data_IF_756669074988
#
_entry.id   IF_756669074988
#
_cell.length_a   1.000
_cell.length_b   1.000
_cell.length_c   1.000
_cell.angle_alpha   90.00
_cell.angle_beta   90.00
_cell.angle_gamma   90.00
#
_symmetry.space_group_name_H-M   'P 1'
#
loop_
_entity.id
_entity.type
_entity.pdbx_description
1 polymer ?
#
# COMPACT_ATOMS: atom_id res chain seq x y z
N UNK A 1 -47.93 -4.54 -10.34
CA UNK A 1 -47.25 -4.42 -9.32
C UNK A 1 -45.60 -5.41 -9.55
N UNK A 2 -44.84 -5.09 -10.18
CA UNK A 2 -43.47 -5.03 -10.04
C UNK A 2 -42.67 -5.35 -9.06
N UNK A 3 -42.32 -6.50 -8.17
CA UNK A 3 -41.11 -6.64 -7.58
C UNK A 3 -39.58 -6.10 -7.90
N UNK A 4 -39.20 -5.10 -7.14
CA UNK A 4 -38.02 -4.71 -7.01
C UNK A 4 -36.83 -5.33 -6.92
N UNK A 5 -35.77 -5.67 -7.59
CA UNK A 5 -34.85 -6.35 -7.84
C UNK A 5 -34.30 -4.97 -7.40
N UNK A 6 -34.00 -5.13 -5.68
CA UNK A 6 -32.44 -4.43 -4.96
C UNK A 6 -31.36 -5.41 -5.71
N UNK A 7 -30.78 -4.80 -7.14
CA UNK A 7 -29.65 -5.26 -7.23
C UNK A 7 -28.42 -4.03 -6.25
N UNK A 8 -27.64 -5.23 -5.34
CA UNK A 8 -26.50 -5.39 -4.82
C UNK A 8 -25.60 -4.60 -5.12
N UNK A 9 -25.78 -3.51 -5.29
CA UNK A 9 -24.78 -2.16 -5.88
C UNK A 9 -23.31 -2.44 -4.57
N UNK A 10 -22.67 -3.29 -4.08
CA UNK A 10 -21.65 -3.49 -3.69
C UNK A 10 -20.34 -4.22 -4.06
N UNK A 11 -20.25 -4.74 -5.08
CA UNK A 11 -19.32 -5.79 -5.16
C UNK A 11 -17.94 -5.31 -5.50
N UNK A 12 -17.65 -4.16 -6.29
CA UNK A 12 -16.27 -4.19 -6.53
C UNK A 12 -15.75 -3.15 -5.31
N UNK A 13 -16.18 -2.40 -4.61
CA UNK A 13 -15.82 -1.67 -3.48
C UNK A 13 -15.29 -1.95 -2.34
N UNK A 14 -16.09 -3.51 -1.90
CA UNK A 14 -16.37 -4.52 -0.97
C UNK A 14 -14.77 -5.54 -1.51
N UNK A 15 -14.63 -5.76 -2.53
CA UNK A 15 -13.70 -7.02 -2.82
C UNK A 15 -12.20 -5.78 -2.74
N UNK A 16 -12.49 -4.41 -2.90
CA UNK A 16 -11.25 -3.89 -3.27
C UNK A 16 -11.12 -3.28 -1.89
N UNK A 17 -11.47 -2.83 -0.66
CA UNK A 17 -11.44 -2.47 0.78
C UNK A 17 -10.90 -4.04 1.82
N UNK A 18 -11.02 -5.51 0.96
CA UNK A 18 -10.86 -6.91 1.46
C UNK A 18 -9.38 -7.01 0.85
N UNK A 19 -8.90 -6.44 -0.02
CA UNK A 19 -7.34 -6.51 -0.40
C UNK A 19 -6.75 -5.80 0.66
N UNK A 20 -7.23 -4.77 1.62
CA UNK A 20 -6.86 -3.48 2.82
C UNK A 20 -7.31 -4.41 4.01
N UNK A 21 -6.12 -3.86 4.91
CA UNK A 21 -6.39 -4.17 6.56
C UNK A 21 -7.82 -4.10 7.21
N UNK A 22 -8.57 -5.36 6.45
CA UNK A 22 -10.13 -5.06 7.73
C UNK A 22 -9.85 -5.97 9.11
N UNK A 23 -9.36 -5.82 9.91
CA UNK A 23 -8.93 -5.74 11.58
C UNK A 23 -9.76 -4.92 12.50
N UNK A 24 -10.55 -5.05 13.17
CA UNK A 24 -11.52 -3.90 14.36
C UNK A 24 -10.80 -3.51 14.80
N UNK A 25 -10.44 -2.42 14.68
CA UNK A 25 -9.43 -1.60 16.07
C UNK A 25 -9.35 -2.26 17.19
N UNK A 26 -8.30 -2.60 17.45
CA UNK A 26 -8.42 -2.79 18.89
C UNK A 26 -8.72 -4.56 19.05
N UNK A 27 -8.16 -5.46 18.75
CA UNK A 27 -8.75 -6.87 18.63
C UNK A 27 -8.34 -7.35 19.65
N UNK A 28 -8.78 -8.68 20.57
CA UNK A 28 -8.14 -9.13 21.32
C UNK A 28 -7.36 -10.56 21.05
N UNK A 29 -7.78 -10.56 19.29
CA UNK A 29 -7.34 -11.88 18.86
C UNK A 29 -6.02 -12.01 18.41
N UNK A 30 -5.27 -12.90 18.57
CA UNK A 30 -3.49 -13.17 18.52
C UNK A 30 -3.00 -12.17 17.15
N UNK A 31 -2.31 -11.59 17.53
CA UNK A 31 -1.68 -10.66 16.64
C UNK A 31 -1.11 -11.56 15.19
N UNK A 32 -1.89 -11.48 14.03
CA UNK A 32 -1.69 -11.89 12.95
C UNK A 32 -0.65 -10.95 11.99
N UNK A 33 0.72 -11.49 11.98
CA UNK A 33 1.52 -11.12 11.20
C UNK A 33 0.96 -10.87 9.61
N UNK A 34 0.48 -11.62 9.21
CA UNK A 34 -0.05 -11.76 7.80
C UNK A 34 -0.87 -10.61 7.54
N UNK A 35 -1.75 -9.92 8.20
CA UNK A 35 -2.56 -8.73 8.38
C UNK A 35 -1.34 -7.55 7.88
N UNK A 36 -0.39 -7.55 8.92
CA UNK A 36 0.60 -6.75 8.61
C UNK A 36 1.61 -6.90 7.02
N UNK A 37 1.54 -8.12 6.96
CA UNK A 37 2.18 -7.89 5.48
C UNK A 37 1.55 -7.95 4.60
N UNK A 38 0.38 -8.23 4.78
CA UNK A 38 -0.22 -7.44 3.65
C UNK A 38 -0.57 -6.50 3.32
N UNK A 39 -1.36 -5.51 4.52
CA UNK A 39 -1.45 -3.88 4.26
C UNK A 39 -0.11 -3.18 3.83
N UNK A 40 0.73 -3.29 4.41
CA UNK A 40 2.20 -2.82 3.78
C UNK A 40 2.80 -3.23 2.47
N UNK A 41 2.69 -4.25 1.96
CA UNK A 41 3.26 -4.83 0.82
C UNK A 41 1.89 -3.97 0.07
N UNK A 42 1.08 -4.42 -0.05
CA UNK A 42 -0.34 -4.10 -0.81
C UNK A 42 0.28 -2.50 -0.85
N UNK A 43 0.12 -1.77 0.01
CA UNK A 43 0.26 -0.15 0.00
C UNK A 43 1.39 0.14 -0.89
N UNK A 44 3.17 -0.47 -1.15
CA UNK A 44 4.07 -0.32 -1.20
C UNK A 44 3.63 -0.60 -2.90
N UNK A 45 3.00 -1.92 -3.17
CA UNK A 45 2.91 -2.31 -4.40
C UNK A 45 1.57 -1.15 -5.19
N UNK A 46 0.77 -0.69 -4.49
CA UNK A 46 -0.28 0.03 -5.22
C UNK A 46 0.49 1.11 -5.28
N UNK A 47 1.46 1.79 -4.64
CA UNK A 47 1.98 3.22 -5.05
C UNK A 47 3.25 2.47 -6.44
N UNK A 48 4.01 1.39 -6.39
CA UNK A 48 4.60 1.52 -7.22
C UNK A 48 3.79 1.25 -8.54
N UNK A 49 2.70 0.53 -8.84
CA UNK A 49 1.70 0.19 -9.82
C UNK A 49 1.19 1.78 -10.16
N UNK A 50 1.29 2.76 -9.70
CA UNK A 50 0.01 4.02 -9.38
C UNK A 50 1.08 4.85 -10.41
N UNK A 51 2.76 5.05 -10.04
CA UNK A 51 3.45 6.07 -10.34
C UNK A 51 4.53 5.13 -11.65
N UNK A 52 4.26 3.70 -11.61
CA UNK A 52 4.45 3.24 -12.83
C UNK A 52 3.59 3.43 -14.06
N UNK A 53 2.11 3.52 -14.13
CA UNK A 53 1.20 3.74 -14.80
C UNK A 53 1.07 5.10 -15.45
N UNK A 54 1.19 6.29 -14.14
CA UNK A 54 1.99 7.78 -14.34
C UNK A 54 3.51 7.59 -15.44
N UNK A 55 3.92 6.57 -15.11
CA UNK A 55 5.69 7.12 -16.03
C UNK A 55 4.63 6.80 -17.33
N UNK A 56 4.22 5.36 -17.78
CA UNK A 56 3.96 4.40 -18.57
C UNK A 56 3.08 5.65 -19.78
N UNK A 57 1.78 6.33 -18.82
CA UNK A 57 1.44 7.39 -19.80
C UNK A 57 2.06 8.93 -20.26
N UNK A 58 3.25 9.10 -19.45
CA UNK A 58 4.38 10.01 -19.73
C UNK A 58 5.15 9.56 -20.73
N UNK A 59 5.85 8.26 -21.07
CA UNK A 59 6.50 7.71 -22.24
C UNK A 59 5.54 7.71 -23.52
N UNK A 60 4.23 7.34 -23.24
CA UNK A 60 3.57 7.41 -24.14
C UNK A 60 2.93 8.49 -24.66
N UNK A 61 3.38 9.13 -26.23
CA UNK A 61 2.29 10.36 -26.58
C UNK A 61 1.31 10.15 -27.34
N UNK A 62 0.92 8.93 -27.32
CA UNK A 62 -0.36 8.54 -28.13
C UNK A 62 -2.13 8.66 -27.15
N UNK A 63 -3.45 8.66 -27.49
CA UNK A 63 -4.45 8.78 -26.79
C UNK A 63 -4.27 7.36 -26.53
N UNK A 64 -3.47 6.61 -26.20
CA UNK A 64 -3.40 5.33 -25.00
C UNK A 64 -3.11 5.82 -23.77
N UNK A 65 -2.20 7.02 -23.53
CA UNK A 65 -1.52 7.44 -22.37
C UNK A 65 -3.10 8.31 -21.50
N UNK A 66 -4.07 8.56 -22.57
CA UNK A 66 -5.46 9.14 -21.90
C UNK A 66 -6.08 7.38 -20.63
N UNK A 67 -6.14 6.79 -21.82
CA UNK A 67 -6.82 5.25 -21.02
C UNK A 67 -5.88 5.10 -19.87
N UNK A 68 -3.99 4.80 -20.02
CA UNK A 68 -3.95 4.51 -18.88
C UNK A 68 -3.65 5.76 -17.69
N UNK A 69 -3.73 6.75 -18.26
CA UNK A 69 -3.63 7.98 -17.10
C UNK A 69 -5.72 7.19 -16.17
N UNK A 70 -6.57 6.90 -16.82
CA UNK A 70 -7.79 6.41 -16.76
C UNK A 70 -7.99 5.24 -15.05
N UNK A 71 -6.67 4.71 -16.01
CA UNK A 71 -6.18 3.51 -14.61
C UNK A 71 -5.84 3.83 -14.07
N UNK A 72 -4.83 4.65 -13.39
CA UNK A 72 -4.03 5.42 -12.61
C UNK A 72 -5.05 5.87 -11.48
N UNK A 73 -5.92 6.45 -12.39
CA UNK A 73 -7.40 7.42 -11.48
C UNK A 73 -7.14 6.43 -10.52
N UNK A 74 -8.24 5.32 -11.00
CA UNK A 74 -8.58 4.28 -10.43
C UNK A 74 -8.01 3.21 -9.05
N UNK A 75 -6.58 3.11 -9.13
CA UNK A 75 -5.60 2.82 -8.40
C UNK A 75 -5.31 3.60 -7.63
N UNK A 76 -4.96 5.28 -7.74
CA UNK A 76 -5.14 6.26 -6.77
C UNK A 76 -6.45 6.00 -5.59
N UNK A 77 -7.97 6.21 -6.58
CA UNK A 77 -8.69 5.80 -5.52
C UNK A 77 -9.23 4.70 -4.63
N UNK A 78 -7.87 3.35 -4.68
CA UNK A 78 -7.50 2.48 -4.11
C UNK A 78 -7.07 2.62 -3.30
N UNK A 79 -5.94 3.36 -3.23
CA UNK A 79 -4.86 3.35 -2.65
C UNK A 79 -5.31 4.19 -1.39
N UNK A 80 -6.21 5.46 -1.83
CA UNK A 80 -6.55 6.97 -0.63
C UNK A 80 -8.01 6.19 0.50
N UNK A 81 -8.57 4.57 -0.46
CA UNK A 81 -9.40 4.08 0.49
C UNK A 81 -8.72 2.91 1.55
N UNK A 82 -7.96 2.62 0.71
CA UNK A 82 -6.75 1.62 1.55
C UNK A 82 -6.31 2.21 2.32
N UNK A 83 -5.64 3.08 2.58
CA UNK A 83 -4.71 3.97 3.40
C UNK A 83 -5.40 4.45 4.68
N UNK A 84 -6.78 4.73 4.32
CA UNK A 84 -7.77 4.72 5.50
C UNK A 84 -8.01 3.96 6.21
N UNK A 85 -7.88 2.66 6.21
CA UNK A 85 -8.20 1.40 6.89
C UNK A 85 -7.13 1.32 7.52
N UNK A 86 -6.00 1.52 7.40
CA UNK A 86 -5.01 0.93 8.25
C UNK A 86 -4.59 1.90 9.29
N UNK A 87 -5.86 2.22 10.02
CA UNK A 87 -5.81 2.42 11.55
C UNK A 87 -4.56 2.00 12.11
N UNK A 88 -3.99 1.03 12.57
CA UNK A 88 -2.80 0.76 13.31
C UNK A 88 -1.25 0.72 12.97
N UNK A 89 -1.51 1.15 11.61
CA UNK A 89 0.07 1.41 11.17
C UNK A 89 -0.34 3.04 11.12
N UNK A 90 -1.36 3.52 10.89
CA UNK A 90 -0.89 5.13 11.22
C UNK A 90 -0.85 5.45 12.84
N UNK A 91 -1.35 4.44 13.77
CA UNK A 91 -1.02 4.73 14.91
C UNK A 91 0.41 4.64 15.25
N UNK A 92 0.53 3.97 14.48
CA UNK A 92 2.82 3.84 14.68
C UNK A 92 3.16 4.47 14.17
N UNK A 93 2.91 5.13 12.60
CA UNK A 93 3.40 6.65 12.24
C UNK A 93 3.51 7.51 12.66
N UNK A 94 2.48 7.64 13.22
CA UNK A 94 2.14 8.80 14.48
C UNK A 94 2.54 9.53 15.72
N UNK A 95 2.75 7.96 16.49
CA UNK A 95 3.82 7.91 17.42
C UNK A 95 5.07 7.77 17.51
N UNK A 96 5.85 7.06 16.50
CA UNK A 96 6.99 6.78 16.47
C UNK A 96 8.11 7.56 15.01
N UNK A 97 8.37 8.64 15.77
CA UNK A 97 9.18 9.53 14.90
C UNK A 97 9.82 8.80 13.38
N UNK A 98 11.02 7.98 14.04
CA UNK A 98 11.71 7.38 12.49
C UNK A 98 10.80 6.22 12.02
N UNK A 99 9.73 5.39 12.50
CA UNK A 99 9.25 4.97 11.83
C UNK A 99 8.51 5.38 10.80
N UNK A 100 7.93 6.62 10.91
CA UNK A 100 6.72 7.90 10.43
C UNK A 100 8.09 7.99 8.67
N UNK A 101 9.27 8.40 9.30
CA UNK A 101 10.70 8.62 7.99
C UNK A 101 10.66 7.99 7.45
N UNK A 102 10.69 6.39 8.00
CA UNK A 102 11.36 5.14 7.65
C UNK A 102 10.01 4.55 6.47
N UNK A 103 8.56 4.96 6.73
CA UNK A 103 7.51 4.36 5.71
C UNK A 103 7.63 5.61 4.80
N UNK A 104 7.89 6.96 5.18
CA UNK A 104 7.82 7.54 3.89
C UNK A 104 9.11 7.71 3.14
N UNK A 105 9.89 7.12 3.43
CA UNK A 105 11.10 7.34 2.19
C UNK A 105 10.85 5.72 1.87
N UNK A 106 10.14 4.66 2.25
CA UNK A 106 10.20 3.59 1.60
C UNK A 106 8.48 3.46 0.52
N UNK A 107 7.72 4.18 0.91
CA UNK A 107 6.33 4.61 -0.31
C UNK A 107 7.09 5.74 -1.50
N UNK A 108 8.28 6.67 -1.07
CA UNK A 108 8.77 7.66 -1.90
C UNK A 108 9.53 6.70 -2.75
N UNK A 109 10.46 5.66 -2.75
CA UNK A 109 11.48 5.10 -2.80
C UNK A 109 10.36 4.12 -4.04
N UNK A 110 9.16 3.77 -3.40
CA UNK A 110 8.27 2.74 -4.53
C UNK A 110 7.62 3.90 -5.90
N UNK A 111 7.40 4.86 -5.51
CA UNK A 111 6.86 5.65 -6.47
C UNK A 111 8.24 6.24 -7.44
N UNK A 112 9.02 6.42 -6.78
CA UNK A 112 10.36 6.95 -7.66
C UNK A 112 10.44 5.56 -8.73
N UNK A 113 10.57 4.05 -7.96
CA UNK A 113 10.82 2.90 -8.88
C UNK A 113 9.67 2.61 -9.86
N UNK A 114 8.44 3.04 -9.39
CA UNK A 114 7.39 2.69 -10.13
C UNK A 114 7.46 3.89 -11.50
N UNK A 115 7.55 5.06 -11.06
CA UNK A 115 7.96 6.49 -12.80
C UNK A 115 9.07 5.86 -12.91
N UNK A 116 9.99 5.18 -12.69
CA UNK A 116 11.07 5.66 -13.42
C UNK A 116 11.06 4.10 -14.02
N UNK A 117 10.48 2.57 -14.15
CA UNK A 117 10.11 1.42 -14.44
C UNK A 117 10.30 1.27 -15.83
N UNK A 118 9.03 2.26 -16.76
CA UNK A 118 8.84 2.29 -18.42
C UNK A 118 9.58 3.22 -19.10
N UNK A 119 10.76 3.95 -18.12
CA UNK A 119 11.68 4.31 -19.50
C UNK A 119 12.71 3.48 -19.64
N UNK A 120 13.49 3.14 -20.52
CA UNK A 120 14.41 2.20 -20.91
C UNK A 120 15.72 2.49 -20.13
N UNK A 121 16.06 2.48 -19.18
CA UNK A 121 17.44 2.13 -18.22
C UNK A 121 18.01 0.78 -18.59
N UNK A 122 19.23 1.19 -19.55
CA UNK A 122 20.07 0.41 -20.01
C UNK A 122 20.82 0.13 -18.78
N UNK A 123 21.15 0.87 -17.92
CA UNK A 123 22.00 1.05 -16.51
C UNK A 123 22.17 -0.09 -15.48
N UNK A 124 22.93 -1.13 -15.32
CA UNK A 124 23.22 -1.85 -14.84
C UNK A 124 23.11 -1.07 -13.22
N UNK A 125 23.47 -0.28 -12.78
CA UNK A 125 23.56 0.48 -11.37
C UNK A 125 21.84 0.74 -11.08
N UNK A 126 20.96 0.89 -12.21
CA UNK A 126 19.51 1.05 -11.82
C UNK A 126 18.65 0.18 -11.65
N UNK A 127 19.53 -1.37 -12.20
CA UNK A 127 19.29 -2.60 -11.84
C UNK A 127 19.72 -2.64 -10.23
N UNK A 128 20.34 -2.62 -10.11
CA UNK A 128 20.97 -3.04 -8.76
C UNK A 128 20.35 -2.17 -8.08
N UNK A 129 19.93 -0.55 -8.05
CA UNK A 129 19.27 -0.24 -7.31
C UNK A 129 18.01 -0.96 -6.97
N UNK A 130 17.16 -0.82 -8.05
CA UNK A 130 15.75 -1.24 -8.00
C UNK A 130 16.04 -3.31 -7.24
N UNK A 131 17.02 -4.02 -7.63
CA UNK A 131 16.57 -4.92 -6.52
C UNK A 131 16.94 -4.88 -4.73
N UNK A 132 17.61 -3.46 -4.74
CA UNK A 132 17.78 -3.43 -3.27
C UNK A 132 15.79 -2.38 -2.69
N UNK A 133 15.52 -1.69 -3.50
CA UNK A 133 13.95 -1.20 -3.33
C UNK A 133 13.43 -1.93 -3.06
N UNK A 134 12.88 -3.22 -4.15
CA UNK A 134 11.80 -3.96 -4.32
C UNK A 134 11.92 -5.03 -3.13
N UNK A 135 12.56 -5.60 -2.53
CA UNK A 135 12.88 -6.43 -1.23
C UNK A 135 12.69 -5.11 -0.67
N UNK A 136 13.31 -4.49 0.07
CA UNK A 136 13.18 -2.93 0.85
C UNK A 136 11.33 -2.98 1.73
N UNK A 137 10.72 -2.69 -0.05
CA UNK A 137 9.55 -1.81 -0.15
C UNK A 137 8.27 -3.49 0.20
N UNK A 138 8.57 -5.08 -0.18
CA UNK A 138 7.91 -6.16 0.16
C UNK A 138 8.07 -6.93 0.98
N UNK A 139 9.29 -6.72 1.69
CA UNK A 139 9.39 -7.44 2.64
C UNK A 139 9.88 -7.02 3.93
N UNK A 140 11.12 -6.29 3.74
CA UNK A 140 11.57 -5.68 5.14
C UNK A 140 11.04 -4.48 5.80
N UNK A 141 10.12 -3.40 4.70
CA UNK A 141 9.25 -2.58 5.43
C UNK A 141 7.63 -3.48 6.39
N UNK A 142 7.28 -4.60 5.71
CA UNK A 142 6.40 -5.33 6.28
C UNK A 142 6.84 -5.88 7.66
N UNK A 143 8.47 -6.49 7.37
CA UNK A 143 9.05 -7.26 8.99
C UNK A 143 9.00 -5.86 9.85
N UNK A 144 9.64 -5.20 9.72
CA UNK A 144 10.32 -3.95 10.46
C UNK A 144 8.55 -3.23 10.80
N UNK A 145 7.84 -3.90 10.23
CA UNK A 145 6.24 -2.56 11.09
C UNK A 145 5.92 -3.80 11.32
N UNK A 146 5.54 -5.04 11.21
CA UNK A 146 5.24 -5.93 12.81
C UNK A 146 6.38 -5.71 13.83
N UNK A 147 8.03 -5.84 13.51
CA UNK A 147 8.27 -5.54 14.78
C UNK A 147 8.11 -4.82 15.58
N UNK A 148 8.15 -3.40 15.14
CA UNK A 148 7.61 -2.29 15.67
C UNK A 148 6.39 -2.37 16.58
N UNK A 149 5.37 -2.82 15.85
CA UNK A 149 4.11 -3.17 16.41
C UNK A 149 4.07 -4.33 17.74
N UNK A 150 4.89 -4.93 17.49
CA UNK A 150 4.82 -6.10 18.52
C UNK A 150 5.44 -5.76 19.79
N UNK A 151 6.58 -5.00 19.64
CA UNK A 151 7.69 -4.25 20.62
C UNK A 151 6.96 -3.19 21.08
N UNK A 152 5.74 -2.70 20.39
CA UNK A 152 4.95 -1.30 21.58
C UNK A 152 3.59 -1.17 21.78
N UNK A 153 3.08 -2.68 21.36
CA UNK A 153 1.78 -2.77 21.33
C UNK A 153 0.97 -2.11 22.66
N UNK A 154 1.77 -2.91 23.70
CA UNK A 154 1.15 -2.73 24.86
C UNK A 154 1.57 -0.97 25.50
N UNK A 155 2.43 -0.11 25.19
CA UNK A 155 2.29 1.21 25.37
C UNK A 155 2.02 1.79 24.09
N UNK A 156 0.78 1.77 23.19
CA UNK A 156 0.72 1.94 21.97
C UNK A 156 -1.31 1.71 22.34
N UNK A 157 -1.23 0.69 22.88
CA UNK A 157 -2.89 0.25 23.29
C UNK A 157 -3.15 0.13 24.06
N UNK A 158 -2.41 0.08 25.28
CA UNK A 158 -2.69 -0.33 26.74
C UNK A 158 -2.97 -1.18 27.07
N UNK A 159 -2.97 -2.28 26.24
CA UNK A 159 -3.56 -3.99 26.68
C UNK A 159 -2.34 -4.51 26.11
N UNK A 160 -2.42 -5.93 27.07
CA UNK A 160 -1.45 -6.68 27.07
C UNK A 160 -1.24 -7.26 25.65
N UNK A 161 -0.61 -8.10 24.77
CA UNK A 161 -0.66 -8.82 23.80
C UNK A 161 -0.92 -10.13 24.00
N UNK A 162 -1.69 -10.73 23.55
CA UNK A 162 -2.05 -12.27 24.15
C UNK A 162 -1.48 -13.17 24.08
#
# INVERSE_FOLDING_TARGET
>A
MFNNITANKAPLAALCITLFMTRKPISTDPIDQYIFVKGTSASWFFVCLLFYLIGLAISESSAISIVISFFALIILVMLLSGLESEVEIKILAKNIKWYKYYSLLTLSAGALVGLVLPFDFADPFAWLVLFLLIPNGMIIWPWVTFSIYKKNYTSLFGMYDA
#
